data_IF_067274943590
#
_entry.id   IF_067274943590
#
_cell.length_a   1.000
_cell.length_b   1.000
_cell.length_c   1.000
_cell.angle_alpha   90.00
_cell.angle_beta   90.00
_cell.angle_gamma   90.00
#
_symmetry.space_group_name_H-M   'P 1'
#
loop_
_entity.id
_entity.type
_entity.pdbx_description
1 polymer ?
#
# COMPACT_ATOMS: atom_id res chain seq x y z
N UNK A 1 6.00 71.68 24.13
CA UNK A 1 6.00 70.09 24.12
C UNK A 1 7.39 69.81 23.96
N UNK A 2 7.76 69.94 25.17
CA UNK A 2 9.35 68.95 25.60
C UNK A 2 9.86 67.79 25.07
N UNK A 3 10.60 67.34 23.78
CA UNK A 3 11.09 65.98 23.50
C UNK A 3 11.79 65.45 24.81
N UNK A 4 10.98 64.37 25.49
CA UNK A 4 11.39 63.02 26.18
C UNK A 4 12.80 62.51 25.84
N UNK A 5 14.12 63.10 26.38
CA UNK A 5 15.64 62.33 25.49
C UNK A 5 15.57 61.27 26.34
N UNK A 6 15.34 59.94 25.82
CA UNK A 6 15.40 58.73 26.63
C UNK A 6 17.24 58.49 26.36
N UNK A 7 18.12 57.71 27.05
CA UNK A 7 19.56 57.98 27.16
C UNK A 7 19.99 56.84 26.46
N UNK A 8 19.13 56.01 25.66
CA UNK A 8 19.71 55.08 24.69
C UNK A 8 18.95 54.81 23.48
N UNK A 9 19.00 55.29 22.41
CA UNK A 9 18.39 54.95 21.18
C UNK A 9 18.72 53.53 20.18
N UNK A 10 17.80 52.77 20.41
CA UNK A 10 17.81 51.14 19.93
C UNK A 10 18.39 51.05 18.72
N UNK A 11 19.42 51.06 18.15
CA UNK A 11 19.56 50.96 16.81
C UNK A 11 19.40 49.25 16.50
N UNK A 12 18.59 49.24 15.57
CA UNK A 12 18.80 47.68 15.06
C UNK A 12 19.92 47.07 14.48
N UNK A 13 20.00 45.60 14.82
CA UNK A 13 21.48 46.07 13.59
C UNK A 13 21.17 45.24 12.58
N UNK A 14 21.53 45.90 11.56
CA UNK A 14 21.03 45.70 9.81
C UNK A 14 20.78 44.51 9.77
N UNK A 15 19.81 43.93 8.88
CA UNK A 15 19.42 42.79 8.04
C UNK A 15 20.20 42.34 7.36
N UNK A 16 21.17 43.30 6.71
CA UNK A 16 22.03 42.67 5.79
C UNK A 16 23.45 42.19 6.61
N UNK A 17 23.81 42.47 7.94
CA UNK A 17 24.86 42.11 9.00
C UNK A 17 24.38 40.44 9.49
N UNK A 18 22.90 40.15 10.06
CA UNK A 18 22.46 38.92 10.23
C UNK A 18 22.24 38.33 9.01
N UNK A 19 21.91 38.38 7.47
CA UNK A 19 21.41 37.55 6.90
C UNK A 19 22.31 37.93 5.33
N UNK A 20 23.35 37.88 5.72
CA UNK A 20 24.26 37.98 3.86
C UNK A 20 23.65 36.74 3.01
N UNK A 21 24.13 37.51 1.74
CA UNK A 21 23.49 36.25 0.63
C UNK A 21 23.89 35.11 0.58
N UNK A 22 25.17 34.77 1.18
CA UNK A 22 26.50 33.37 1.47
C UNK A 22 25.76 32.63 2.71
N UNK A 23 24.88 33.63 3.74
CA UNK A 23 24.49 32.92 4.64
C UNK A 23 22.97 32.57 4.54
N UNK A 24 22.34 32.91 3.78
CA UNK A 24 20.99 32.21 2.94
C UNK A 24 21.17 31.48 2.39
N UNK A 25 22.35 31.31 1.50
CA UNK A 25 22.47 29.88 0.55
C UNK A 25 23.02 28.78 1.28
N UNK A 26 23.40 29.01 2.71
CA UNK A 26 23.82 28.12 3.55
C UNK A 26 23.24 27.75 4.33
N UNK A 27 21.88 28.51 4.78
CA UNK A 27 20.47 27.85 5.33
C UNK A 27 19.54 27.33 4.28
N UNK A 28 19.22 27.56 3.30
CA UNK A 28 18.59 27.18 2.27
C UNK A 28 19.31 25.77 1.63
N UNK A 29 20.41 26.00 1.80
CA UNK A 29 20.89 24.15 1.63
C UNK A 29 21.22 23.44 2.83
N UNK A 30 20.58 23.91 3.83
CA UNK A 30 20.75 23.11 4.85
C UNK A 30 19.03 22.60 5.10
N UNK A 31 18.27 22.98 5.16
CA UNK A 31 17.18 23.14 5.17
C UNK A 31 16.47 21.89 3.31
N UNK A 32 17.17 21.92 2.39
CA UNK A 32 16.54 21.37 1.58
C UNK A 32 17.24 19.81 1.58
N UNK A 33 18.83 19.60 2.31
CA UNK A 33 19.04 18.81 2.39
C UNK A 33 18.43 17.72 3.75
N UNK A 34 18.64 18.49 4.54
CA UNK A 34 17.51 18.49 5.74
C UNK A 34 15.94 17.27 5.54
N UNK A 35 15.10 18.16 4.64
CA UNK A 35 14.33 17.58 3.71
C UNK A 35 14.57 16.60 3.21
N UNK A 36 15.46 16.44 2.01
CA UNK A 36 15.62 15.50 1.41
C UNK A 36 15.83 14.15 1.58
N UNK A 37 16.93 14.28 2.98
CA UNK A 37 17.40 12.62 3.84
C UNK A 37 16.06 12.40 4.40
N UNK A 38 15.20 13.40 5.06
CA UNK A 38 14.11 12.97 5.80
C UNK A 38 13.00 12.45 5.00
N UNK A 39 12.77 12.65 3.92
CA UNK A 39 11.64 12.63 2.90
C UNK A 39 12.25 11.33 2.34
N UNK A 40 13.61 11.13 2.07
CA UNK A 40 14.29 8.89 1.74
C UNK A 40 13.83 8.66 2.50
N UNK A 41 14.33 8.44 4.01
CA UNK A 41 13.96 7.62 5.38
C UNK A 41 12.39 7.26 5.21
N UNK A 42 11.84 8.39 5.16
CA UNK A 42 10.63 8.13 5.42
C UNK A 42 9.79 7.18 4.43
N UNK A 43 10.25 7.51 3.18
CA UNK A 43 9.94 6.32 1.87
C UNK A 43 10.31 5.21 2.07
N UNK A 44 11.88 5.53 2.50
CA UNK A 44 12.20 3.69 2.76
C UNK A 44 11.68 3.01 3.57
N UNK A 45 11.29 3.58 4.89
CA UNK A 45 10.38 2.89 5.72
C UNK A 45 8.68 2.67 5.58
N UNK A 46 7.64 3.66 4.92
CA UNK A 46 7.22 3.05 3.81
C UNK A 46 7.19 1.76 2.82
N UNK A 47 8.04 2.34 2.26
CA UNK A 47 8.34 0.74 1.32
C UNK A 47 8.61 -0.62 1.95
N UNK A 48 9.31 -0.45 3.51
CA UNK A 48 9.81 -2.08 3.76
C UNK A 48 8.34 -2.42 4.16
N UNK A 49 7.47 -1.74 5.21
CA UNK A 49 6.50 -2.43 5.90
C UNK A 49 5.70 -3.47 5.01
N UNK A 50 5.48 -3.42 3.45
CA UNK A 50 4.51 -3.95 1.97
C UNK A 50 5.97 -5.09 1.49
N UNK A 51 7.16 -5.16 1.40
CA UNK A 51 8.31 -5.09 0.59
C UNK A 51 7.87 -6.51 0.53
N UNK A 52 7.72 -7.35 1.60
CA UNK A 52 7.77 -9.01 1.39
C UNK A 52 5.99 -9.19 0.82
N UNK A 53 5.22 -8.93 0.67
CA UNK A 53 3.74 -8.73 0.44
C UNK A 53 4.17 -8.68 -1.16
N UNK A 54 4.18 -7.75 -1.42
CA UNK A 54 4.64 -6.67 -2.82
C UNK A 54 5.36 -7.78 -3.66
N UNK A 55 6.50 -8.62 -2.84
CA UNK A 55 7.40 -9.73 -3.62
C UNK A 55 6.29 -10.58 -3.58
N UNK A 56 6.13 -11.19 -2.98
CA UNK A 56 5.14 -12.11 -3.29
C UNK A 56 4.23 -12.39 -4.67
N UNK A 57 3.44 -10.62 -4.38
CA UNK A 57 2.39 -10.89 -5.34
C UNK A 57 2.95 -10.74 -6.77
N UNK A 58 4.63 -9.80 -7.24
CA UNK A 58 5.05 -9.89 -8.10
C UNK A 58 5.36 -11.60 -8.78
N UNK A 59 5.94 -11.88 -7.58
CA UNK A 59 6.03 -13.38 -8.11
C UNK A 59 4.70 -14.00 -8.65
N UNK A 60 4.00 -13.90 -8.12
CA UNK A 60 2.37 -14.55 -8.60
C UNK A 60 2.02 -14.17 -10.13
N UNK A 61 2.08 -12.90 -10.34
CA UNK A 61 2.06 -12.08 -11.73
C UNK A 61 3.32 -12.67 -12.23
N UNK A 62 4.05 -12.70 -11.91
CA UNK A 62 5.55 -13.82 -13.25
C UNK A 62 5.15 -14.78 -13.69
N UNK A 63 4.39 -15.78 -12.65
CA UNK A 63 4.31 -16.90 -13.05
C UNK A 63 2.62 -17.14 -13.96
N UNK A 64 1.67 -16.07 -13.80
CA UNK A 64 0.83 -15.56 -13.88
C UNK A 64 0.78 -15.31 -15.99
N UNK A 65 1.78 -14.16 -15.67
CA UNK A 65 2.10 -13.88 -17.59
C UNK A 65 2.91 -14.96 -17.76
N UNK A 66 3.16 -16.10 -18.02
CA UNK A 66 3.62 -17.16 -18.08
C UNK A 66 2.45 -18.56 -18.58
N UNK A 67 1.44 -18.17 -17.84
CA UNK A 67 0.05 -18.98 -18.21
C UNK A 67 -0.12 -18.07 -19.05
N UNK A 68 -0.65 -16.94 -19.29
CA UNK A 68 -0.93 -15.90 -20.32
C UNK A 68 -0.01 -16.12 -21.81
N UNK A 69 0.88 -16.43 -21.52
CA UNK A 69 1.15 -16.79 -22.95
C UNK A 69 1.67 -18.25 -23.56
N UNK A 70 1.15 -19.17 -22.86
CA UNK A 70 0.65 -20.56 -23.14
C UNK A 70 -0.83 -20.71 -23.33
N UNK A 71 -2.03 -19.99 -23.13
CA UNK A 71 -3.19 -19.53 -23.07
C UNK A 71 -3.49 -20.40 -22.33
N UNK A 72 -3.24 -20.38 -20.94
CA UNK A 72 -3.93 -21.36 -19.94
C UNK A 72 -4.31 -19.96 -18.61
N UNK A 73 -4.45 -19.29 -18.86
CA UNK A 73 -4.06 -18.20 -17.80
C UNK A 73 -5.79 -18.09 -17.28
N UNK A 74 -7.30 -18.69 -17.86
CA UNK A 74 -8.48 -18.72 -17.56
C UNK A 74 -8.47 -20.10 -17.04
N UNK A 75 -9.76 -20.36 -15.86
CA UNK A 75 -9.78 -21.59 -15.26
C UNK A 75 -10.02 -22.97 -16.44
N UNK A 76 -11.24 -22.51 -17.32
CA UNK A 76 -11.76 -23.19 -18.08
C UNK A 76 -10.63 -23.34 -19.18
N UNK A 77 -9.32 -22.90 -19.45
CA UNK A 77 -8.61 -23.20 -20.80
C UNK A 77 -8.09 -24.29 -20.42
N UNK A 78 -7.85 -24.93 -18.78
CA UNK A 78 -6.89 -25.88 -18.20
C UNK A 78 -7.85 -26.85 -18.83
N UNK A 79 -6.97 -27.93 -19.70
CA UNK A 79 -7.00 -29.34 -19.99
C UNK A 79 -7.68 -30.17 -18.87
N UNK A 80 -7.57 -30.47 -18.24
CA UNK A 80 -8.10 -31.26 -16.82
C UNK A 80 -9.26 -30.82 -16.40
N UNK A 81 -9.44 -29.11 -16.30
CA UNK A 81 -10.68 -28.97 -15.93
C UNK A 81 -11.90 -29.56 -16.86
N UNK A 82 -11.39 -29.19 -18.22
CA UNK A 82 -12.23 -29.40 -19.43
C UNK A 82 -12.67 -31.56 -19.12
N UNK A 83 -11.66 -31.57 -19.01
CA UNK A 83 -12.06 -33.45 -18.42
C UNK A 83 -12.51 -33.97 -17.49
N UNK A 84 -12.69 -33.01 -16.45
CA UNK A 84 -12.99 -33.32 -15.03
C UNK A 84 -15.13 -33.00 -15.73
N UNK A 85 -14.98 -32.09 -15.70
CA UNK A 85 -16.91 -31.54 -16.34
C UNK A 85 -16.94 -33.05 -17.88
N UNK A 86 -16.05 -33.34 -18.75
CA UNK A 86 -16.78 -33.86 -19.60
C UNK A 86 -17.14 -35.07 -19.07
N UNK A 87 -16.01 -35.73 -18.43
CA UNK A 87 -16.38 -37.45 -18.06
C UNK A 87 -16.92 -37.48 -16.69
N UNK A 88 -16.99 -36.72 -15.85
CA UNK A 88 -17.91 -36.78 -14.45
C UNK A 88 -18.65 -35.89 -14.42
N UNK A 89 -18.39 -34.62 -13.89
CA UNK A 89 -19.32 -33.73 -13.14
C UNK A 89 -20.05 -33.49 -14.04
N UNK A 90 -19.99 -33.33 -15.61
CA UNK A 90 -21.03 -32.94 -16.96
C UNK A 90 -20.82 -31.50 -16.94
N UNK A 91 -21.35 -30.64 -16.23
CA UNK A 91 -21.63 -29.32 -16.66
C UNK A 91 -21.58 -28.21 -15.27
N UNK A 92 -21.28 -27.27 -15.30
CA UNK A 92 -21.34 -26.39 -13.93
C UNK A 92 -23.05 -26.18 -13.49
N UNK A 93 -22.46 -26.59 -12.35
CA UNK A 93 -24.36 -26.69 -11.70
C UNK A 93 -25.26 -27.49 -11.97
N UNK A 94 -24.57 -28.60 -12.68
CA UNK A 94 -25.01 -30.09 -12.70
C UNK A 94 -25.15 -30.63 -10.94
N UNK A 95 -26.25 -31.89 -10.98
CA UNK A 95 -26.29 -32.06 -9.67
C UNK A 95 -25.29 -32.25 -9.14
N UNK A 96 -24.65 -33.23 -9.67
CA UNK A 96 -22.87 -33.68 -9.17
C UNK A 96 -22.34 -32.57 -8.97
N UNK A 97 -22.26 -31.71 -9.32
CA UNK A 97 -21.48 -30.50 -8.97
C UNK A 97 -21.96 -29.77 -8.15
N UNK A 98 -23.26 -29.70 -7.68
CA UNK A 98 -23.84 -28.86 -6.52
C UNK A 98 -23.80 -29.85 -5.23
N UNK A 99 -23.72 -31.31 -5.72
CA UNK A 99 -23.59 -32.42 -4.69
C UNK A 99 -21.95 -31.92 -3.99
N UNK A 100 -20.90 -32.06 -4.77
CA UNK A 100 -19.78 -32.13 -4.34
C UNK A 100 -18.84 -30.90 -4.05
N UNK A 101 -19.14 -29.55 -5.23
CA UNK A 101 -18.63 -28.77 -5.26
C UNK A 101 -19.67 -27.33 -4.37
N UNK A 102 -20.57 -27.37 -3.89
CA UNK A 102 -21.13 -26.49 -3.42
C UNK A 102 -21.75 -26.68 -2.17
N UNK A 103 -21.96 -25.87 -1.27
CA UNK A 103 -22.16 -26.30 0.37
C UNK A 103 -23.53 -25.86 0.81
N UNK A 104 -24.15 -26.54 1.69
CA UNK A 104 -25.67 -25.65 2.29
C UNK A 104 -25.47 -25.54 3.53
N UNK A 105 -24.22 -25.09 4.36
CA UNK A 105 -23.60 -25.10 5.41
C UNK A 105 -23.54 -23.52 5.99
N UNK A 106 -23.88 -22.66 4.84
CA UNK A 106 -24.17 -21.47 5.22
C UNK A 106 -24.53 -20.76 6.14
N UNK A 107 -24.30 -20.31 7.76
CA UNK A 107 -25.06 -19.95 8.72
C UNK A 107 -24.70 -19.05 9.00
N UNK A 108 -25.87 -17.65 9.61
CA UNK A 108 -25.40 -16.38 9.79
C UNK A 108 -24.92 -16.67 10.87
N UNK A 109 -23.57 -15.66 11.05
CA UNK A 109 -22.78 -15.98 12.29
C UNK A 109 -23.70 -15.56 13.31
N UNK A 110 -24.48 -14.79 13.39
CA UNK A 110 -25.11 -13.66 14.40
C UNK A 110 -25.98 -15.06 15.05
N UNK A 111 -26.92 -15.60 14.20
CA UNK A 111 -27.59 -16.75 14.59
C UNK A 111 -27.13 -17.90 15.58
N UNK A 112 -25.24 -18.21 14.93
CA UNK A 112 -24.83 -19.05 16.05
C UNK A 112 -24.81 -18.76 17.27
N UNK A 113 -24.20 -17.49 17.73
CA UNK A 113 -23.70 -17.11 19.14
C UNK A 113 -25.25 -17.15 19.84
N UNK A 114 -26.20 -16.65 19.08
CA UNK A 114 -27.51 -16.71 19.85
C UNK A 114 -27.89 -18.67 20.37
N UNK A 115 -27.25 -19.06 19.75
CA UNK A 115 -27.39 -20.81 19.62
C UNK A 115 -26.38 -21.41 20.31
N UNK A 116 -25.87 -20.05 20.92
CA UNK A 116 -24.70 -20.58 22.19
C UNK A 116 -23.13 -21.69 21.37
N UNK A 117 -23.16 -21.83 19.84
CA UNK A 117 -21.84 -21.79 19.43
C UNK A 117 -20.94 -20.75 20.34
N UNK A 118 -20.02 -21.19 20.23
CA UNK A 118 -18.35 -20.58 20.21
C UNK A 118 -17.87 -20.27 18.94
N UNK A 119 -17.50 -19.33 18.78
CA UNK A 119 -16.39 -18.48 17.83
C UNK A 119 -14.93 -19.49 17.16
#
# INVERSE_FOLDING_TARGET
MEDIRVPFKYEEKPSSALLSRRTFLKITGVLVSVLAIGGFAATDVIKKRNKYITMRQAGLYKDDQRLQGAGLAASFENPTVQRFYKEFAGHPLSKISEQLLHTKGYVVRSDLIMQGGKL
#
